data_IF_044286418433
#
_entry.id   IF_044286418433
#
_cell.length_a   1.000
_cell.length_b   1.000
_cell.length_c   1.000
_cell.angle_alpha   90.00
_cell.angle_beta   90.00
_cell.angle_gamma   90.00
#
_symmetry.space_group_name_H-M   'P 1'
#
loop_
_entity.id
_entity.type
_entity.pdbx_description
1 polymer ?
#
# COMPACT_ATOMS: atom_id res chain seq x y z
N UNK A 1 31.83 -0.81 8.22
CA UNK A 1 31.63 0.33 7.93
C UNK A 1 30.06 -0.16 7.65
N UNK A 2 28.93 0.91 8.75
CA UNK A 2 27.72 0.97 8.89
C UNK A 2 27.02 1.40 7.79
N UNK A 3 26.53 0.45 7.17
CA UNK A 3 25.34 0.71 5.84
C UNK A 3 24.50 2.36 6.84
N UNK A 4 24.70 3.39 6.35
CA UNK A 4 24.08 4.30 6.96
C UNK A 4 22.50 3.53 6.63
N UNK A 5 21.82 3.31 8.44
CA UNK A 5 20.00 2.96 8.25
C UNK A 5 19.64 4.12 7.75
N UNK A 6 18.57 4.29 6.93
CA UNK A 6 17.93 4.78 6.70
C UNK A 6 16.87 5.24 7.61
N UNK A 7 16.88 6.38 7.61
CA UNK A 7 16.12 7.15 8.55
C UNK A 7 14.06 6.93 8.55
N UNK A 8 14.29 6.36 7.39
CA UNK A 8 12.79 6.37 6.90
C UNK A 8 11.83 5.11 7.27
N UNK A 9 10.64 5.04 7.51
CA UNK A 9 10.12 3.85 7.95
C UNK A 9 9.78 3.21 6.01
N UNK A 10 10.16 2.50 5.99
CA UNK A 10 9.08 1.99 4.82
C UNK A 10 8.17 0.96 5.01
N UNK A 11 7.18 1.28 3.65
CA UNK A 11 5.82 1.07 3.96
C UNK A 11 5.61 0.29 2.58
N UNK A 12 5.32 -1.14 2.43
CA UNK A 12 4.57 -2.03 1.61
C UNK A 12 3.29 -2.31 2.03
N UNK A 13 3.03 -1.95 0.74
CA UNK A 13 1.38 -2.23 0.47
C UNK A 13 0.81 -2.56 -0.85
N UNK A 14 -0.55 -3.13 -1.00
CA UNK A 14 -1.09 -3.46 -1.96
C UNK A 14 -2.05 -2.48 -2.35
N UNK A 15 -2.87 -2.41 -3.26
CA UNK A 15 -3.89 -0.99 -3.42
C UNK A 15 -5.08 -2.17 -2.64
N UNK A 16 -4.79 -3.52 -3.07
CA UNK A 16 -6.26 -4.13 -3.08
C UNK A 16 -6.48 -4.38 -1.53
N UNK A 17 -5.26 -4.41 -0.51
CA UNK A 17 -5.37 -4.29 1.08
C UNK A 17 -6.26 -3.70 1.55
N UNK A 18 -7.21 -4.00 2.16
CA UNK A 18 -8.07 -3.14 3.43
C UNK A 18 -7.06 -2.86 4.46
N UNK A 19 -6.46 -4.07 5.04
CA UNK A 19 -5.66 -3.44 5.90
C UNK A 19 -4.68 -2.28 5.60
N UNK A 20 -4.17 -2.56 4.82
CA UNK A 20 -2.94 -1.39 3.85
C UNK A 20 -3.56 0.16 3.68
N UNK A 21 -5.04 0.03 3.08
CA UNK A 21 -6.06 1.02 3.40
C UNK A 21 -5.79 1.99 4.92
N UNK A 22 -6.22 1.28 5.74
CA UNK A 22 -6.36 1.51 7.22
C UNK A 22 -4.83 2.29 7.56
N UNK A 23 -3.78 1.33 7.67
CA UNK A 23 -2.30 1.49 7.82
C UNK A 23 -2.06 2.90 7.29
N UNK A 24 -2.21 3.25 6.11
CA UNK A 24 -2.14 4.56 5.09
C UNK A 24 -2.65 5.55 5.94
N UNK A 25 -3.86 5.27 6.71
CA UNK A 25 -4.60 6.51 7.33
C UNK A 25 -3.48 7.21 7.82
N UNK A 26 -2.75 6.28 8.92
CA UNK A 26 -2.25 6.50 10.27
C UNK A 26 -0.59 6.48 10.10
N UNK A 27 0.11 5.98 9.12
CA UNK A 27 1.59 5.92 9.10
C UNK A 27 2.57 6.70 8.94
N UNK A 28 1.95 8.08 8.16
CA UNK A 28 2.82 9.25 7.87
C UNK A 28 3.01 10.09 9.30
N UNK A 29 1.75 10.17 9.96
CA UNK A 29 1.79 11.21 10.82
C UNK A 29 2.38 10.59 12.13
N UNK A 30 2.37 9.15 12.17
CA UNK A 30 2.79 8.17 13.47
C UNK A 30 4.76 8.53 13.16
N UNK A 31 4.76 8.74 11.95
CA UNK A 31 6.53 8.78 11.55
C UNK A 31 6.75 10.02 11.77
N UNK A 32 5.90 10.94 11.44
CA UNK A 32 6.16 12.33 11.44
C UNK A 32 6.46 13.20 12.95
N UNK A 33 5.72 12.21 13.88
CA UNK A 33 5.85 12.37 15.08
C UNK A 33 7.16 11.84 15.85
N UNK A 34 7.94 11.27 14.98
CA UNK A 34 9.29 10.99 15.51
C UNK A 34 10.00 11.31 14.84
N UNK A 35 9.84 12.39 13.82
CA UNK A 35 10.79 12.90 12.97
C UNK A 35 11.43 11.82 12.04
N UNK A 36 10.90 11.05 11.20
CA UNK A 36 11.06 10.02 10.80
C UNK A 36 9.52 10.40 9.13
N UNK A 37 10.45 10.26 8.05
CA UNK A 37 9.70 9.92 6.97
C UNK A 37 9.43 8.58 6.12
N UNK A 38 8.26 8.17 5.32
CA UNK A 38 7.50 7.03 5.00
C UNK A 38 7.58 7.01 3.73
N UNK A 39 8.63 6.07 3.10
CA UNK A 39 8.70 5.92 1.83
C UNK A 39 7.57 4.87 1.52
N UNK A 40 6.76 4.94 0.64
CA UNK A 40 5.56 3.90 0.04
C UNK A 40 6.32 3.07 -1.12
N UNK A 41 6.31 2.19 -0.62
CA UNK A 41 6.21 1.16 -1.78
C UNK A 41 4.96 0.06 -2.20
N UNK A 42 4.02 0.48 -3.08
CA UNK A 42 3.03 -0.62 -3.86
C UNK A 42 3.67 -1.98 -4.08
N UNK A 43 3.04 -2.66 -3.89
CA UNK A 43 3.47 -4.00 -3.86
C UNK A 43 2.29 -4.75 -5.04
N UNK A 44 2.37 -5.92 -5.33
CA UNK A 44 1.08 -7.15 -5.89
C UNK A 44 1.37 -7.96 -5.23
N UNK A 45 0.04 -8.61 -4.49
CA UNK A 45 -0.06 -9.60 -3.31
C UNK A 45 -0.14 -10.74 -4.11
N UNK A 46 -0.49 -10.76 -5.35
CA UNK A 46 -1.06 -12.00 -6.21
C UNK A 46 0.53 -13.19 -6.18
N UNK A 47 1.37 -12.53 -6.85
CA UNK A 47 2.83 -12.76 -7.00
C UNK A 47 3.32 -13.86 -5.85
N UNK A 48 3.23 -12.77 -4.71
CA UNK A 48 4.14 -13.05 -3.12
C UNK A 48 3.13 -14.56 -2.72
N UNK A 49 1.50 -14.05 -2.41
CA UNK A 49 0.84 -15.70 -2.78
C UNK A 49 0.94 -16.98 -3.33
N UNK A 50 1.03 -16.95 -4.59
CA UNK A 50 1.61 -17.93 -5.66
C UNK A 50 2.76 -18.46 -5.04
N UNK A 51 3.62 -18.08 -4.13
CA UNK A 51 5.04 -17.99 -4.00
C UNK A 51 4.75 -18.91 -2.38
N UNK A 52 3.78 -17.93 -1.20
CA UNK A 52 3.74 -18.55 -0.21
C UNK A 52 2.62 -19.55 0.08
N UNK A 53 1.91 -19.52 -1.11
CA UNK A 53 0.72 -20.86 -0.81
C UNK A 53 -0.49 -20.38 -0.19
N UNK A 54 -0.45 -18.66 0.03
CA UNK A 54 -1.34 -17.94 0.72
C UNK A 54 -2.36 -17.67 -0.05
N UNK A 55 -3.58 -16.99 0.39
CA UNK A 55 -4.61 -16.51 -0.53
C UNK A 55 -4.92 -15.01 0.25
N UNK A 56 -6.38 -14.25 -0.49
CA UNK A 56 -6.62 -13.32 0.06
C UNK A 56 -7.33 -13.66 1.68
N UNK A 57 -7.26 -12.99 2.59
CA UNK A 57 -7.79 -13.31 3.62
C UNK A 57 -9.18 -12.91 3.46
N UNK A 58 -9.58 -12.62 3.06
CA UNK A 58 -11.50 -12.44 2.67
C UNK A 58 -12.18 -13.89 1.91
N UNK A 59 -10.90 -14.94 0.72
CA UNK A 59 -11.10 -15.97 0.49
C UNK A 59 -10.79 -17.47 1.47
N UNK A 60 -10.40 -16.91 2.63
CA UNK A 60 -9.62 -18.25 3.30
C UNK A 60 -11.20 -18.69 4.32
N UNK A 61 -11.94 -19.83 4.21
CA UNK A 61 -12.69 -20.20 4.84
C UNK A 61 -12.52 -20.18 6.49
N UNK A 62 -13.36 -19.26 7.13
CA UNK A 62 -13.78 -19.14 8.52
C UNK A 62 -13.34 -17.86 8.88
N UNK A 63 -11.67 -17.99 8.36
CA UNK A 63 -10.83 -16.39 8.67
C UNK A 63 -11.65 -15.58 8.04
N UNK A 64 -12.52 -15.36 6.61
CA UNK A 64 -13.08 -14.64 5.89
C UNK A 64 -13.79 -13.93 7.03
N UNK A 65 -14.80 -14.71 7.53
CA UNK A 65 -15.72 -13.70 7.58
C UNK A 65 -15.29 -12.96 9.08
N UNK A 66 -14.13 -13.47 9.71
CA UNK A 66 -13.84 -12.94 11.42
C UNK A 66 -13.05 -11.44 10.49
N UNK A 67 -12.21 -11.84 9.52
CA UNK A 67 -11.83 -10.36 8.86
C UNK A 67 -12.90 -9.19 8.53
N UNK A 68 -13.50 -9.59 8.03
CA UNK A 68 -14.70 -8.78 7.30
C UNK A 68 -15.28 -7.96 8.72
N UNK A 69 -15.40 -8.84 9.24
CA UNK A 69 -15.83 -7.96 10.86
C UNK A 69 -14.78 -7.30 11.33
N UNK A 70 -13.31 -7.87 11.54
CA UNK A 70 -12.40 -6.87 12.30
C UNK A 70 -12.02 -5.64 11.44
N UNK A 71 -11.74 -5.72 10.03
CA UNK A 71 -11.66 -4.60 8.74
C UNK A 71 -12.61 -3.87 9.53
N UNK A 72 -13.88 -3.59 9.72
CA UNK A 72 -14.61 -3.08 9.91
C UNK A 72 -14.77 -2.26 11.13
N UNK A 73 -14.23 -3.34 11.86
CA UNK A 73 -13.87 -2.79 13.67
C UNK A 73 -13.01 -2.01 13.90
N UNK A 74 -11.84 -2.21 12.90
CA UNK A 74 -10.48 -1.17 12.85
C UNK A 74 -10.64 0.04 12.28
N UNK A 75 -11.82 -0.15 11.07
CA UNK A 75 -12.01 1.54 10.88
C UNK A 75 -12.80 2.35 11.11
N UNK A 76 -13.67 1.49 12.18
CA UNK A 76 -14.57 2.64 13.25
C UNK A 76 -13.58 2.96 14.36
N UNK A 77 -12.36 2.19 14.61
CA UNK A 77 -11.71 3.23 15.61
C UNK A 77 -10.87 3.96 15.11
N UNK A 78 -10.21 3.80 13.97
CA UNK A 78 -9.91 4.64 13.50
C UNK A 78 -11.01 6.09 13.21
N UNK A 79 -11.39 5.79 12.76
CA UNK A 79 -13.11 6.52 12.46
C UNK A 79 -12.69 7.01 10.95
N UNK A 80 -12.20 6.66 10.40
CA UNK A 80 -12.58 5.77 8.59
C UNK A 80 -13.71 5.47 8.27
N UNK A 81 -14.20 5.96 6.95
CA UNK A 81 -14.80 5.23 5.98
C UNK A 81 -14.54 3.86 5.70
N UNK A 82 -15.24 2.79 5.87
CA UNK A 82 -14.69 1.44 5.15
C UNK A 82 -16.62 1.39 4.35
N UNK A 83 -15.78 0.79 2.73
CA UNK A 83 -16.41 0.00 2.41
C UNK A 83 -16.03 -1.05 1.63
N UNK A 84 -16.48 -2.33 1.36
CA UNK A 84 -15.72 -3.14 0.14
C UNK A 84 -16.13 -2.96 -1.26
N UNK A 85 -15.62 -2.62 -2.12
CA UNK A 85 -16.08 -2.75 -3.69
C UNK A 85 -16.22 -4.05 -4.37
N UNK A 86 -17.15 -4.01 -5.28
CA UNK A 86 -17.11 -5.17 -6.15
C UNK A 86 -16.56 -5.13 -7.17
N UNK A 87 -15.96 -6.12 -8.27
CA UNK A 87 -15.67 -7.05 -7.93
C UNK A 87 -14.62 -6.77 -6.25
N UNK A 88 -13.97 -8.02 -5.43
CA UNK A 88 -13.22 -7.66 -5.16
C UNK A 88 -13.03 -9.68 -4.66
N UNK A 89 -11.55 -9.83 -4.24
CA UNK A 89 -10.33 -9.16 -4.84
C UNK A 89 -10.49 -8.70 -5.97
N UNK A 90 -9.14 -7.67 -6.04
CA UNK A 90 -8.97 -6.99 -7.53
C UNK A 90 -7.30 -6.83 -7.37
N UNK A 91 -7.11 -6.96 -9.17
CA UNK A 91 -5.20 -6.55 -8.93
C UNK A 91 -5.33 -4.52 -9.33
N UNK A 92 -4.48 -4.38 -8.57
CA UNK A 92 -4.29 -3.33 -8.84
C UNK A 92 -2.90 -2.38 -9.96
N UNK A 93 -3.20 -3.23 -10.73
CA UNK A 93 -1.88 -2.90 -11.50
C UNK A 93 -1.73 -1.88 -11.95
N UNK A 94 -2.67 -1.15 -12.42
CA UNK A 94 -3.02 0.31 -13.17
C UNK A 94 -2.87 1.46 -12.15
N UNK A 95 -3.07 1.31 -10.96
CA UNK A 95 -2.79 2.22 -9.74
C UNK A 95 -1.20 2.09 -9.67
N UNK A 96 -1.03 0.85 -9.12
CA UNK A 96 1.00 0.65 -8.69
C UNK A 96 1.86 1.66 -10.14
N UNK A 97 1.27 1.62 -10.89
CA UNK A 97 2.11 1.79 -12.49
C UNK A 97 2.18 3.05 -12.36
N UNK A 98 0.93 4.32 -12.10
CA UNK A 98 0.77 5.41 -12.08
C UNK A 98 1.72 5.93 -10.66
N UNK A 99 1.37 4.90 -9.87
CA UNK A 99 2.68 4.98 -8.47
C UNK A 99 3.93 5.44 -8.70
N UNK A 100 4.35 4.62 -9.23
CA UNK A 100 5.62 4.45 -9.44
C UNK A 100 6.38 5.63 -10.91
N UNK A 101 5.40 5.77 -11.48
CA UNK A 101 5.57 6.55 -12.68
C UNK A 101 5.55 8.25 -12.02
N UNK A 102 4.58 8.69 -11.42
CA UNK A 102 4.30 9.66 -10.61
C UNK A 102 5.90 9.76 -9.14
N UNK A 103 6.09 8.47 -8.77
CA UNK A 103 7.70 8.49 -7.77
C UNK A 103 8.92 9.30 -8.22
N UNK A 104 9.19 8.63 -9.39
CA UNK A 104 10.44 8.70 -10.28
C UNK A 104 10.34 10.10 -10.54
N UNK A 105 9.46 11.21 -10.31
CA UNK A 105 9.04 12.75 -10.83
C UNK A 105 8.69 13.33 -9.14
N UNK A 106 7.72 12.82 -8.56
CA UNK A 106 7.60 13.77 -7.24
C UNK A 106 7.34 12.56 -6.09
N UNK A 107 7.77 11.96 -5.59
CA UNK A 107 7.22 11.78 -4.46
C UNK A 107 5.91 11.93 -3.69
N UNK A 108 5.94 13.04 -3.11
CA UNK A 108 5.40 14.13 -2.71
C UNK A 108 3.58 13.29 -3.37
N UNK A 109 3.82 13.66 -4.87
CA UNK A 109 2.62 13.85 -5.88
C UNK A 109 2.11 12.08 -5.60
N UNK A 110 3.52 11.21 -5.86
CA UNK A 110 2.84 9.66 -5.83
C UNK A 110 2.06 9.38 -4.44
N UNK A 111 2.76 9.87 -3.65
CA UNK A 111 2.05 9.58 -2.00
C UNK A 111 0.32 10.27 -2.10
N UNK A 112 -0.11 11.47 -2.35
CA UNK A 112 -0.74 11.77 -2.69
C UNK A 112 -1.32 11.28 -3.39
N UNK A 113 -1.47 10.49 -4.74
CA UNK A 113 -2.17 9.66 -5.27
C UNK A 113 -3.06 8.26 -4.81
N UNK A 114 -1.58 7.64 -4.17
CA UNK A 114 -1.64 6.79 -3.12
C UNK A 114 -2.93 7.16 -2.26
N UNK A 115 -3.15 8.03 -1.32
CA UNK A 115 -3.89 8.10 -0.86
C UNK A 115 -5.56 8.46 -1.38
N UNK A 116 -5.60 8.70 -2.52
CA UNK A 116 -6.69 9.34 -3.21
C UNK A 116 -7.17 7.55 -3.73
N UNK A 117 -6.44 7.32 -4.19
CA UNK A 117 -6.57 5.79 -4.87
C UNK A 117 -7.23 4.64 -3.72
N UNK A 118 -6.52 4.46 -2.48
CA UNK A 118 -7.62 4.04 -1.01
C UNK A 118 -8.82 4.27 -1.35
N UNK A 119 -8.69 5.63 -1.17
CA UNK A 119 -10.09 6.35 -0.67
C UNK A 119 -11.40 5.67 -1.87
N UNK A 120 -10.78 6.11 -3.18
CA UNK A 120 -11.45 5.51 -4.19
C UNK A 120 -12.42 3.79 -3.95
N UNK A 121 -11.05 2.91 -3.69
CA UNK A 121 -11.18 1.77 -3.31
C UNK A 121 -12.51 1.53 -1.92
N UNK A 122 -12.15 1.97 -1.15
CA UNK A 122 -12.31 1.79 0.31
C UNK A 122 -13.51 2.71 0.31
N UNK A 123 -13.55 3.82 0.16
CA UNK A 123 -14.64 4.58 1.21
C UNK A 123 -15.69 4.76 -0.22
N UNK A 124 -15.60 5.15 -1.52
CA UNK A 124 -16.20 5.09 -2.61
C UNK A 124 -16.30 3.66 -2.74
N UNK A 125 -15.56 2.67 -2.82
CA UNK A 125 -15.77 1.12 -3.53
C UNK A 125 -16.19 1.34 -4.37
N UNK A 126 -14.78 1.91 -5.44
CA UNK A 126 -14.82 2.05 -6.75
C UNK A 126 -13.58 0.70 -7.53
N UNK A 127 -13.97 0.15 -8.34
CA UNK A 127 -12.83 -0.84 -9.24
C UNK A 127 -11.70 -0.22 -9.40
N UNK A 128 -10.80 0.07 -8.89
CA UNK A 128 -9.47 0.46 -9.00
C UNK A 128 -9.15 -0.56 -10.04
N UNK A 129 -9.55 -1.75 -10.50
CA UNK A 129 -8.78 -2.31 -11.42
C UNK A 129 -9.24 -2.05 -12.49
N UNK A 130 -9.93 -1.10 -13.02
CA UNK A 130 -10.61 -0.07 -14.43
C UNK A 130 -9.44 0.84 -14.47
N UNK A 131 -8.87 0.41 -15.75
CA UNK A 131 -7.50 1.86 -16.13
C UNK A 131 -8.48 2.68 -16.18
N UNK A 132 -9.83 3.05 -16.22
CA UNK A 132 -10.52 4.55 -16.07
C UNK A 132 -10.48 5.31 -14.68
N UNK A 133 -10.75 4.64 -14.16
CA UNK A 133 -10.46 5.16 -12.38
C UNK A 133 -9.19 5.65 -11.89
N UNK A 134 -8.47 4.56 -12.56
CA UNK A 134 -6.97 5.11 -12.09
C UNK A 134 -6.51 6.67 -12.53
N UNK A 135 -6.97 6.62 -14.02
CA UNK A 135 -6.77 7.42 -14.99
C UNK A 135 -7.16 9.26 -14.43
N UNK A 136 -8.63 8.44 -13.67
CA UNK A 136 -9.54 9.76 -13.68
C UNK A 136 -9.02 10.59 -12.57
N UNK A 137 -8.37 9.87 -11.21
CA UNK A 137 -7.66 9.89 -10.35
C UNK A 137 -6.27 11.29 -10.99
N UNK A 138 -5.53 10.59 -11.57
CA UNK A 138 -4.78 10.96 -11.98
C UNK A 138 -4.96 12.66 -12.45
N UNK A 139 -5.66 12.32 -13.18
CA UNK A 139 -6.54 13.89 -14.28
C UNK A 139 -7.09 15.00 -13.18
N UNK A 140 -7.46 14.14 -11.86
CA UNK A 140 -7.91 15.15 -11.12
C UNK A 140 -6.66 16.12 -10.44
N UNK A 141 -5.75 15.38 -10.16
CA UNK A 141 -4.16 15.79 -9.68
C UNK A 141 -3.83 16.40 -10.63
N UNK A 142 -3.86 16.76 -11.77
CA UNK A 142 -3.25 17.49 -12.73
C UNK A 142 -2.55 16.85 -13.68
N UNK A 143 -2.86 16.40 -13.94
CA UNK A 143 -1.97 15.25 -15.27
C UNK A 143 -2.66 14.92 -16.68
N UNK A 144 -2.05 14.80 -17.40
CA UNK A 144 -2.56 15.45 -18.48
C UNK A 144 -2.98 13.68 -19.23
N UNK A 145 -4.22 13.70 -19.98
CA UNK A 145 -4.57 12.41 -20.36
C UNK A 145 -3.26 11.49 -21.61
N UNK A 146 -2.50 12.23 -22.00
CA UNK A 146 -1.54 11.27 -22.87
C UNK A 146 -0.21 10.87 -21.89
N UNK A 147 0.07 11.73 -20.85
CA UNK A 147 0.89 11.33 -19.80
C UNK A 147 0.47 10.06 -19.28
N UNK A 148 -0.57 9.74 -18.96
CA UNK A 148 -1.30 8.56 -18.03
C UNK A 148 -1.20 7.83 -18.74
N UNK A 149 -2.01 7.57 -20.31
CA UNK A 149 -1.88 6.80 -21.15
C UNK A 149 -0.53 5.97 -20.92
N UNK A 150 0.56 6.68 -21.75
CA UNK A 150 1.49 6.37 -22.12
C UNK A 150 2.27 5.79 -20.91
N UNK A 151 1.99 6.09 -19.22
CA UNK A 151 2.41 5.74 -18.08
C UNK A 151 1.78 4.22 -17.98
N UNK A 152 0.66 3.85 -18.28
CA UNK A 152 -0.22 2.92 -18.24
C UNK A 152 0.50 1.70 -18.98
N UNK A 153 0.54 2.11 -20.22
CA UNK A 153 1.29 1.60 -21.72
C UNK A 153 2.72 1.22 -21.44
N UNK A 154 3.80 2.00 -20.42
CA UNK A 154 4.67 1.86 -20.45
C UNK A 154 5.38 0.31 -19.71
N UNK A 155 6.52 0.08 -20.84
CA UNK A 155 6.59 -1.52 -20.40
C UNK A 155 7.86 -1.30 -19.30
N UNK A 156 8.31 0.27 -19.24
CA UNK A 156 9.53 -0.10 -17.93
C UNK A 156 8.74 0.10 -16.76
N UNK A 157 7.80 0.70 -16.74
CA UNK A 157 7.08 0.64 -15.58
C UNK A 157 6.15 -0.62 -14.76
N UNK A 158 6.08 -1.61 -15.89
CA UNK A 158 5.72 -3.02 -16.13
C UNK A 158 6.89 -3.96 -15.15
N UNK A 159 7.43 -3.57 -15.77
CA UNK A 159 9.28 -4.35 -15.33
C UNK A 159 10.01 -3.34 -14.18
N UNK A 160 9.76 -2.37 -13.96
CA UNK A 160 9.49 -1.26 -12.11
C UNK A 160 9.14 -2.33 -11.26
N UNK A 161 7.58 -2.42 -11.82
CA UNK A 161 6.86 -2.85 -10.20
C UNK A 161 6.90 -4.79 -10.49
N UNK A 162 7.45 -5.05 -11.71
CA UNK A 162 7.98 -6.00 -11.22
C UNK A 162 9.35 -6.67 -10.33
N UNK A 163 10.06 -5.30 -10.64
CA UNK A 163 11.39 -5.54 -9.87
C UNK A 163 11.09 -5.43 -8.31
N UNK A 164 9.73 -4.24 -8.01
CA UNK A 164 9.64 -3.92 -6.75
C UNK A 164 9.15 -5.18 -5.96
N UNK A 165 8.28 -5.67 -6.39
CA UNK A 165 7.80 -7.21 -6.18
C UNK A 165 8.56 -8.06 -5.51
N UNK A 166 9.48 -8.29 -6.96
CA UNK A 166 11.04 -9.18 -6.57
C UNK A 166 11.55 -8.85 -5.70
N UNK A 167 11.91 -7.75 -5.29
CA UNK A 167 12.62 -7.09 -4.09
C UNK A 167 12.08 -7.39 -2.93
N UNK A 168 10.95 -7.12 -2.34
CA UNK A 168 9.97 -7.51 -1.30
C UNK A 168 9.85 -8.41 -1.13
N UNK A 169 9.44 -9.70 -2.04
CA UNK A 169 9.85 -10.98 -2.04
C UNK A 169 11.19 -11.58 -1.44
N UNK A 170 12.19 -11.07 -1.95
CA UNK A 170 13.46 -11.53 -0.96
C UNK A 170 13.96 -10.32 -0.01
N UNK A 171 12.65 -9.81 0.47
CA UNK A 171 12.91 -8.99 1.81
C UNK A 171 12.05 -9.91 2.60
N UNK A 172 11.19 -10.66 2.64
CA UNK A 172 10.45 -11.20 3.32
C UNK A 172 9.13 -11.05 3.35
N UNK A 173 8.88 -9.96 2.11
CA UNK A 173 7.78 -9.23 2.44
C UNK A 173 6.65 -10.12 1.69
N UNK A 174 5.30 -10.34 3.03
CA UNK A 174 4.59 -11.61 2.36
C UNK A 174 3.16 -11.55 2.43
N UNK A 175 2.94 -10.01 3.17
CA UNK A 175 1.51 -9.57 3.52
C UNK A 175 1.47 -8.00 3.38
N UNK A 176 0.44 -7.21 3.31
CA UNK A 176 0.02 -5.80 3.24
C UNK A 176 -0.88 -5.53 4.42
N UNK A 177 -0.80 -5.07 5.12
CA UNK A 177 0.40 -4.35 5.19
C UNK A 177 1.91 -4.64 5.77
N UNK A 178 3.34 -3.81 5.34
CA UNK A 178 4.14 -4.68 5.95
C UNK A 178 4.93 -3.44 6.03
N UNK A 179 5.96 -3.41 7.24
CA UNK A 179 6.90 -2.45 7.69
C UNK A 179 8.40 -2.76 7.33
N UNK A 180 9.25 -1.55 7.73
CA UNK A 180 10.68 -2.21 7.67
C UNK A 180 10.89 -1.03 8.57
N UNK A 181 11.24 -0.77 9.88
CA UNK A 181 12.17 0.31 10.80
C UNK A 181 13.11 -0.44 11.30
N UNK A 182 14.18 0.34 11.12
CA UNK A 182 15.66 0.20 11.42
C UNK A 182 15.97 -0.60 10.60
N UNK A 183 15.33 -1.73 9.85
CA UNK A 183 15.68 -3.27 9.43
C UNK A 183 14.53 -4.18 10.19
N UNK A 184 14.26 -3.63 11.07
CA UNK A 184 13.18 -4.64 11.68
C UNK A 184 11.86 -4.54 10.77
N UNK A 185 10.92 -6.05 11.01
CA UNK A 185 10.00 -6.29 9.78
C UNK A 185 9.08 -6.20 11.32
N UNK A 186 7.57 -5.93 10.84
CA UNK A 186 6.50 -5.17 11.26
C UNK A 186 5.30 -5.67 9.77
N UNK A 187 4.71 -6.67 10.58
CA UNK A 187 3.67 -7.17 9.42
C UNK A 187 1.71 -6.95 10.29
N UNK A 188 1.41 -6.18 9.48
CA UNK A 188 -0.20 -5.82 9.79
C UNK A 188 -0.11 -4.75 10.62
N UNK A 189 -1.43 -3.99 10.46
CA UNK A 189 -1.87 -2.37 10.43
C UNK A 189 -2.01 -2.27 12.50
N UNK A 190 -2.17 -3.74 12.82
CA UNK A 190 -2.41 -3.74 14.28
C UNK A 190 -0.88 -3.17 14.68
N UNK A 191 0.20 -3.50 14.41
CA UNK A 191 1.13 -3.19 14.25
C UNK A 191 1.74 -1.63 14.50
N UNK A 192 0.83 -1.00 14.20
CA UNK A 192 1.38 0.52 14.11
C UNK A 192 1.96 1.10 15.66
N UNK A 193 0.83 0.69 16.80
CA UNK A 193 1.76 0.50 18.08
C UNK A 193 2.55 0.27 18.24
N UNK A 194 2.82 -0.73 17.92
CA UNK A 194 4.53 -1.39 18.27
C UNK A 194 5.41 -0.67 17.10
N UNK A 195 5.27 0.25 16.58
CA UNK A 195 6.28 0.61 15.83
C UNK A 195 5.88 2.05 16.59
N UNK A 196 5.34 2.69 16.81
CA UNK A 196 5.53 3.93 17.49
C UNK A 196 5.93 3.57 18.91
N UNK A 197 6.22 2.64 19.81
CA UNK A 197 7.03 2.25 20.43
C UNK A 197 8.49 2.17 20.44
N UNK A 198 8.53 0.95 19.32
CA UNK A 198 9.89 1.22 18.18
C UNK A 198 10.91 2.34 18.19
N UNK A 199 10.12 3.30 17.53
CA UNK A 199 10.58 4.50 17.08
C UNK A 199 10.82 5.34 18.79
N UNK A 200 9.92 5.47 19.68
CA UNK A 200 9.87 5.81 20.86
C UNK A 200 11.38 5.73 21.39
N UNK A 201 11.77 4.30 21.71
CA UNK A 201 12.62 3.57 22.54
C UNK A 201 13.88 3.90 21.62
N UNK A 202 13.89 3.42 20.58
CA UNK A 202 14.97 3.21 19.53
C UNK A 202 15.43 1.67 19.78
N UNK A 203 14.42 0.81 19.61
CA UNK A 203 14.18 -0.86 19.37
C UNK A 203 14.37 -1.16 20.95
N UNK A 204 14.09 -2.61 20.60
CA UNK A 204 14.50 -3.28 22.06
C UNK A 204 14.26 -4.81 21.27
#
# INVERSE_FOLDING_TARGET
MSQGQSNAVEFYFDFSSPYGYLAAQEIDDLAESHGRQVIWRPILLGPIFKQTGSKPLLDIPLKGEYAHRDILRAARRIGVPFRLPQPFPFAAVGASRIFYWLFDQDEEAACAYAKVIFREAFEEARDISQPAVVSEVALRLGYMPTEIETALSNPELKERLRREVDIAITRKVFGSPFFFVDGEPFWGNDRLADIDLWLQRGGW
#
